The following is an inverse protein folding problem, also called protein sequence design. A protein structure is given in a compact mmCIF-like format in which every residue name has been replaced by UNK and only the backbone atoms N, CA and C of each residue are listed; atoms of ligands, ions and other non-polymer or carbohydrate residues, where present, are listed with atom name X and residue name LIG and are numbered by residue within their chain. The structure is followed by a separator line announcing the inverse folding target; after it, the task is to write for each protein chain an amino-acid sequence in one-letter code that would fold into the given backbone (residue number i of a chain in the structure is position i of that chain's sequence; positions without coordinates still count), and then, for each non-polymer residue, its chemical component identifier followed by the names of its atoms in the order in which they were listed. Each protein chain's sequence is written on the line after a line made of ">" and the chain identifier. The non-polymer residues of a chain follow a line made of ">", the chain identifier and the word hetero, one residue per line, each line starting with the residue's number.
data_IF_180686762611
#
_entry.id   IF_180686762611
#
_cell.length_a   1.000
_cell.length_b   1.000
_cell.length_c   1.000
_cell.angle_alpha   90.00
_cell.angle_beta   90.00
_cell.angle_gamma   90.00
#
_symmetry.space_group_name_H-M   'P 1'
#
loop_
_entity.id
_entity.type
_entity.pdbx_description
1 polymer ?
#
# COMPACT_ATOMS: atom_id res chain seq x y z
N UNK A 1 -25.18 -14.85 5.50
CA UNK A 1 -25.35 -14.49 4.45
C UNK A 1 -23.79 -14.20 3.73
N UNK A 2 -23.22 -15.45 2.46
CA UNK A 2 -22.00 -15.41 1.86
C UNK A 2 -22.45 -14.16 1.03
N UNK A 3 -22.32 -13.01 0.67
CA UNK A 3 -21.92 -12.21 -0.08
C UNK A 3 -21.20 -13.12 -1.18
N UNK A 4 -22.26 -12.95 -2.49
CA UNK A 4 -21.67 -13.37 -3.90
C UNK A 4 -19.86 -12.54 -4.14
N UNK A 5 -19.25 -13.49 -4.73
CA UNK A 5 -18.50 -12.32 -5.07
C UNK A 5 -18.57 -11.67 -6.11
N UNK A 6 -18.14 -10.08 -6.32
CA UNK A 6 -18.96 -9.01 -7.13
C UNK A 6 -17.73 -9.41 -8.29
N UNK A 7 -18.16 -9.19 -9.80
CA UNK A 7 -17.16 -9.59 -10.79
C UNK A 7 -16.86 -7.99 -10.90
N UNK A 8 -15.60 -8.30 -11.20
CA UNK A 8 -14.60 -7.03 -11.46
C UNK A 8 -15.07 -6.35 -12.54
N UNK A 9 -16.16 -5.09 -12.78
CA UNK A 9 -16.37 -4.10 -13.56
C UNK A 9 -15.44 -3.65 -14.03
N UNK A 10 -14.93 -3.34 -15.39
CA UNK A 10 -14.50 -2.82 -15.68
C UNK A 10 -14.44 -0.89 -16.18
N UNK A 11 -12.46 -0.41 -16.01
CA UNK A 11 -12.84 1.13 -15.78
C UNK A 11 -13.60 2.12 -16.35
N UNK A 12 -14.48 1.74 -17.34
CA UNK A 12 -15.37 2.86 -17.92
C UNK A 12 -16.89 2.31 -18.37
N UNK A 13 -17.31 1.78 -17.75
CA UNK A 13 -18.77 0.80 -17.45
C UNK A 13 -18.56 -0.07 -18.79
N UNK A 14 -17.55 -0.20 -19.08
CA UNK A 14 -17.51 -1.53 -20.21
C UNK A 14 -18.07 -2.84 -19.09
N UNK A 15 -19.15 -3.76 -19.67
CA UNK A 15 -19.61 -4.94 -19.24
C UNK A 15 -18.66 -6.13 -19.43
N UNK A 16 -17.71 -5.81 -19.96
CA UNK A 16 -16.22 -7.13 -20.04
C UNK A 16 -15.81 -7.50 -19.00
N UNK A 17 -15.05 -8.44 -18.58
CA UNK A 17 -14.49 -8.90 -17.51
C UNK A 17 -13.13 -8.36 -17.21
N UNK A 18 -13.16 -7.76 -16.40
CA UNK A 18 -11.26 -7.50 -16.34
C UNK A 18 -10.56 -8.63 -15.92
N UNK A 19 -9.52 -8.82 -16.47
CA UNK A 19 -9.03 -10.05 -16.25
C UNK A 19 -7.52 -9.58 -15.39
N UNK A 20 -7.16 -8.43 -15.41
CA UNK A 20 -6.29 -7.74 -14.24
C UNK A 20 -6.99 -7.86 -12.98
N UNK A 21 -6.14 -8.36 -11.99
CA UNK A 21 -6.38 -8.86 -10.66
C UNK A 21 -6.93 -9.85 -10.14
N UNK A 22 -7.51 -10.61 -11.22
CA UNK A 22 -8.27 -11.77 -11.24
C UNK A 22 -6.86 -12.99 -11.14
N UNK A 23 -7.03 -13.68 -9.65
CA UNK A 23 -6.45 -15.44 -9.02
C UNK A 23 -6.32 -15.90 -10.29
N UNK A 24 -5.32 -17.10 -10.70
CA UNK A 24 -5.28 -18.33 -11.42
C UNK A 24 -6.32 -19.28 -11.37
N UNK A 25 -6.77 -19.36 -10.51
CA UNK A 25 -8.43 -20.37 -10.49
C UNK A 25 -9.16 -19.38 -10.81
N UNK A 26 -9.56 -18.06 -10.56
CA UNK A 26 -10.91 -16.88 -11.56
C UNK A 26 -10.57 -16.77 -12.80
N UNK A 27 -9.14 -16.92 -13.58
CA UNK A 27 -8.97 -16.94 -14.62
C UNK A 27 -8.94 -18.38 -15.17
N UNK A 28 -9.04 -19.34 -14.48
CA UNK A 28 -9.14 -20.80 -15.45
C UNK A 28 -10.39 -20.89 -15.38
N UNK A 29 -11.52 -20.34 -14.65
CA UNK A 29 -13.24 -20.58 -14.68
C UNK A 29 -13.37 -19.20 -15.89
N UNK A 30 -12.55 -18.47 -15.89
CA UNK A 30 -13.27 -17.61 -17.17
C UNK A 30 -13.19 -18.40 -18.51
N UNK A 31 -11.60 -19.00 -18.68
CA UNK A 31 -11.24 -19.63 -19.66
C UNK A 31 -12.33 -20.92 -19.61
N UNK A 32 -12.44 -21.62 -18.54
CA UNK A 32 -13.48 -22.87 -18.60
C UNK A 32 -14.59 -22.40 -19.36
N UNK A 33 -15.34 -21.53 -18.53
CA UNK A 33 -16.99 -20.74 -18.99
C UNK A 33 -16.82 -20.15 -20.71
N UNK A 34 -15.96 -20.20 -21.25
CA UNK A 34 -15.91 -20.09 -22.55
C UNK A 34 -15.29 -21.89 -23.47
N UNK A 35 -15.29 -22.41 -22.87
CA UNK A 35 -15.27 -24.06 -23.39
C UNK A 35 -13.49 -24.10 -23.74
N UNK A 36 -12.65 -23.35 -23.16
CA UNK A 36 -11.14 -23.46 -23.26
C UNK A 36 -10.58 -24.45 -22.21
N UNK A 37 -9.24 -25.29 -22.54
CA UNK A 37 -8.73 -25.54 -21.81
C UNK A 37 -8.20 -25.10 -20.63
N UNK A 38 -7.98 -26.10 -19.60
CA UNK A 38 -7.56 -25.12 -17.98
C UNK A 38 -5.74 -24.63 -18.37
N UNK A 39 -5.19 -25.34 -18.85
CA UNK A 39 -3.73 -24.94 -19.31
C UNK A 39 -3.51 -23.58 -20.23
N UNK A 40 -4.44 -23.31 -20.45
CA UNK A 40 -4.38 -21.79 -21.20
C UNK A 40 -3.92 -20.93 -20.29
N UNK A 41 -4.68 -20.93 -19.18
CA UNK A 41 -4.54 -20.18 -17.88
C UNK A 41 -3.19 -19.57 -17.90
N UNK A 42 -2.32 -20.28 -17.68
CA UNK A 42 -0.67 -20.36 -17.86
C UNK A 42 -0.20 -19.18 -19.20
N UNK A 43 -0.73 -19.25 -20.29
CA UNK A 43 -0.32 -18.60 -21.53
C UNK A 43 -0.88 -17.27 -21.43
N UNK A 44 -2.23 -17.26 -20.94
CA UNK A 44 -3.03 -15.62 -20.52
C UNK A 44 -2.06 -14.94 -19.42
N UNK A 45 -1.84 -15.75 -18.54
CA UNK A 45 -1.42 -15.13 -16.93
C UNK A 45 -0.09 -14.51 -17.78
N UNK A 46 0.64 -15.59 -18.57
CA UNK A 46 2.15 -14.75 -18.92
C UNK A 46 1.87 -13.30 -19.62
N UNK A 47 0.97 -13.74 -20.89
CA UNK A 47 0.77 -12.49 -21.74
C UNK A 47 0.29 -11.51 -20.65
N UNK A 48 -0.35 -11.34 -20.06
CA UNK A 48 -0.89 -10.08 -19.01
C UNK A 48 0.25 -9.82 -18.18
N UNK A 49 0.73 -10.54 -17.48
CA UNK A 49 1.62 -10.12 -16.42
C UNK A 49 3.04 -10.16 -16.30
N UNK A 50 3.70 -10.71 -17.71
CA UNK A 50 5.13 -10.90 -17.69
C UNK A 50 5.13 -10.39 -19.21
N UNK A 51 4.65 -10.18 -20.26
CA UNK A 51 4.99 -9.72 -21.41
C UNK A 51 4.03 -8.16 -21.25
N UNK A 52 3.23 -7.31 -20.39
CA UNK A 52 2.35 -6.47 -20.46
C UNK A 52 1.19 -6.54 -21.15
N UNK A 53 1.01 -7.35 -21.88
CA UNK A 53 0.08 -7.03 -23.35
C UNK A 53 -1.16 -6.62 -23.13
N UNK A 54 -1.73 -5.87 -23.29
CA UNK A 54 -3.52 -5.25 -23.38
C UNK A 54 -4.02 -5.71 -24.46
N UNK A 55 -3.51 -6.09 -25.62
CA UNK A 55 -4.39 -6.25 -27.10
C UNK A 55 -4.53 -7.90 -27.26
N UNK A 56 -5.42 -8.63 -26.68
CA UNK A 56 -5.89 -10.36 -27.05
C UNK A 56 -4.86 -10.61 -28.16
N UNK A 57 -5.34 -9.79 -29.76
CA UNK A 57 -4.72 -9.78 -31.07
C UNK A 57 -3.46 -10.31 -30.91
N UNK A 58 -2.44 -9.71 -30.12
CA UNK A 58 -1.04 -10.11 -29.99
C UNK A 58 -0.48 -11.37 -29.68
N UNK A 59 -1.45 -12.12 -28.58
CA UNK A 59 -0.86 -13.14 -28.13
C UNK A 59 -1.05 -14.33 -28.63
N UNK A 60 -0.08 -14.56 -29.70
CA UNK A 60 0.03 -14.97 -30.82
C UNK A 60 0.38 -16.80 -30.13
N UNK A 61 0.56 -16.98 -29.02
CA UNK A 61 0.43 -18.37 -28.65
C UNK A 61 -1.09 -18.85 -28.40
N UNK A 62 -1.69 -17.96 -28.35
CA UNK A 62 -3.30 -18.47 -28.21
C UNK A 62 -4.09 -18.43 -29.55
N UNK A 63 -4.71 -19.37 -30.04
CA UNK A 63 -5.39 -20.14 -31.37
C UNK A 63 -6.28 -18.57 -31.68
N UNK A 64 -6.41 -18.05 -32.98
CA UNK A 64 -7.19 -16.49 -33.50
C UNK A 64 -8.65 -16.80 -32.73
N UNK A 65 -9.35 -17.95 -33.00
CA UNK A 65 -10.89 -18.28 -32.53
C UNK A 65 -11.08 -17.40 -30.91
N UNK A 66 -9.74 -17.84 -29.97
CA UNK A 66 -9.84 -17.89 -28.55
C UNK A 66 -9.26 -16.36 -28.53
N UNK A 67 -8.76 -15.51 -29.40
CA UNK A 67 -8.22 -14.31 -29.10
C UNK A 67 -9.47 -13.68 -29.39
N UNK A 68 -10.54 -13.69 -30.11
CA UNK A 68 -11.74 -13.13 -30.60
C UNK A 68 -12.20 -12.97 -29.49
N UNK A 69 -12.70 -14.06 -28.88
CA UNK A 69 -13.72 -14.15 -28.12
C UNK A 69 -13.48 -13.38 -26.53
N UNK A 70 -11.87 -13.66 -26.36
CA UNK A 70 -11.46 -12.77 -25.31
C UNK A 70 -11.44 -11.52 -25.60
N UNK A 71 -11.44 -10.61 -26.91
CA UNK A 71 -11.53 -9.52 -27.33
C UNK A 71 -12.96 -8.80 -26.51
N UNK A 72 -13.94 -9.91 -27.47
CA UNK A 72 -15.05 -9.34 -27.18
C UNK A 72 -16.27 -9.59 -25.67
N UNK A 73 -15.22 -10.53 -25.00
CA UNK A 73 -15.79 -10.69 -23.46
C UNK A 73 -15.25 -9.86 -22.53
N UNK A 74 -13.92 -9.69 -22.91
CA UNK A 74 -12.74 -9.49 -21.36
C UNK A 74 -12.26 -8.20 -21.88
N UNK A 75 -11.33 -7.86 -20.57
CA UNK A 75 -10.50 -6.42 -21.11
C UNK A 75 -8.87 -6.74 -20.03
N UNK A 76 -8.22 -6.58 -20.54
CA UNK A 76 -7.10 -6.38 -19.41
C UNK A 76 -6.85 -4.44 -19.56
N UNK A 77 -7.43 -4.08 -18.14
CA UNK A 77 -7.67 -2.73 -17.67
C UNK A 77 -6.43 -2.44 -17.40
N UNK A 78 -6.22 -1.23 -17.52
CA UNK A 78 -5.66 0.40 -16.87
C UNK A 78 -6.26 0.98 -15.88
N UNK A 79 -5.82 1.50 -14.94
CA UNK A 79 -5.94 2.79 -14.02
C UNK A 79 -6.01 3.88 -15.52
N UNK A 80 -7.06 4.62 -15.43
CA UNK A 80 -6.59 6.08 -16.43
C UNK A 80 -5.96 6.86 -14.90
N UNK A 81 -4.57 7.70 -16.28
CA UNK A 81 -4.23 8.77 -15.77
C UNK A 81 -4.82 10.36 -15.93
N UNK A 82 -4.99 10.60 -14.75
CA UNK A 82 -5.66 12.07 -14.97
C UNK A 82 -4.24 12.82 -14.73
N UNK A 83 -3.29 12.87 -14.01
CA UNK A 83 -2.49 13.47 -13.99
C UNK A 83 -1.11 13.20 -13.00
N UNK A 84 -0.12 13.34 -14.19
CA UNK A 84 1.23 12.77 -14.14
C UNK A 84 2.31 14.07 -13.24
N UNK A 85 2.94 14.07 -12.37
CA UNK A 85 3.55 15.20 -12.11
C UNK A 85 5.13 14.37 -11.76
N UNK A 86 6.30 15.42 -12.17
CA UNK A 86 7.60 14.79 -11.73
C UNK A 86 8.23 15.95 -11.27
N UNK A 87 8.57 15.13 -10.23
CA UNK A 87 10.15 15.93 -9.11
C UNK A 87 11.43 16.34 -9.75
N UNK A 88 11.62 17.40 -9.33
CA UNK A 88 12.98 17.40 -9.81
C UNK A 88 14.40 16.51 -9.31
N UNK A 89 13.92 16.09 -8.14
CA UNK A 89 14.59 14.23 -7.81
C UNK A 89 14.19 13.28 -8.38
N UNK A 90 13.69 13.31 -9.36
CA UNK A 90 13.03 12.05 -10.46
C UNK A 90 12.36 11.27 -9.95
N UNK A 91 11.68 11.63 -8.28
CA UNK A 91 10.43 11.14 -8.47
C UNK A 91 9.38 11.28 -9.34
N UNK A 92 8.26 10.40 -9.64
CA UNK A 92 6.94 10.55 -10.29
C UNK A 92 6.09 10.19 -9.58
N UNK A 93 4.66 10.79 -9.89
CA UNK A 93 3.43 10.81 -9.10
C UNK A 93 2.59 10.50 -9.97
N UNK A 94 1.63 9.77 -9.82
CA UNK A 94 0.25 9.71 -11.20
C UNK A 94 -0.85 10.20 -9.71
N UNK A 95 -2.05 10.31 -10.60
CA UNK A 95 -3.13 10.02 -10.18
C UNK A 95 -3.96 9.93 -10.76
N UNK A 96 -4.69 8.15 -10.50
CA UNK A 96 -5.09 7.39 -11.55
C UNK A 96 -6.43 7.72 -10.87
N UNK A 97 -7.25 7.27 -11.83
CA UNK A 97 -9.11 7.13 -11.83
C UNK A 97 -9.34 6.17 -12.02
N UNK A 98 -9.90 5.67 -11.00
CA UNK A 98 -10.30 4.36 -10.90
C UNK A 98 -12.36 4.60 -11.88
N UNK A 99 -13.02 2.83 -12.03
CA UNK A 99 -13.64 2.98 -12.95
C UNK A 99 -14.90 3.54 -12.12
N UNK A 100 -14.78 3.68 -10.66
CA UNK A 100 -16.35 4.69 -10.37
C UNK A 100 -16.25 6.42 -10.04
N UNK A 101 -15.09 6.84 -11.00
CA UNK A 101 -14.90 8.47 -10.98
C UNK A 101 -13.68 8.82 -9.79
N UNK A 102 -13.70 7.80 -8.71
CA UNK A 102 -12.86 8.35 -7.26
C UNK A 102 -11.46 7.91 -7.76
N UNK A 103 -10.15 8.71 -6.96
CA UNK A 103 -9.37 8.77 -7.65
C UNK A 103 -7.99 8.42 -6.51
N UNK A 104 -7.18 7.68 -6.96
CA UNK A 104 -5.55 7.59 -5.81
C UNK A 104 -4.70 8.01 -6.26
N UNK A 105 -3.67 8.35 -5.68
CA UNK A 105 -2.21 8.52 -6.07
C UNK A 105 -1.45 7.29 -5.77
N UNK A 106 -0.50 7.15 -6.27
CA UNK A 106 0.55 6.25 -7.04
C UNK A 106 1.88 7.06 -7.05
N UNK A 107 3.10 6.66 -6.38
CA UNK A 107 4.22 7.40 -6.33
C UNK A 107 5.53 6.12 -6.75
N UNK A 108 6.14 6.41 -8.02
CA UNK A 108 7.46 5.57 -8.04
C UNK A 108 8.74 6.77 -7.75
N UNK A 109 9.68 6.07 -6.45
CA UNK A 109 10.96 6.77 -6.11
C UNK A 109 11.81 6.30 -6.40
N UNK A 110 12.55 6.65 -7.53
CA UNK A 110 14.14 6.22 -7.86
C UNK A 110 15.22 6.82 -7.40
N UNK A 111 15.85 5.71 -6.72
CA UNK A 111 17.36 5.47 -6.54
C UNK A 111 18.36 4.83 -7.82
N UNK A 112 19.86 4.98 -7.49
CA UNK A 112 20.91 4.43 -8.04
C UNK A 112 21.10 2.79 -9.22
N UNK A 113 20.09 2.03 -7.89
CA UNK A 113 20.35 0.97 -8.47
C UNK A 113 19.11 0.22 -8.15
N UNK A 114 17.60 0.77 -7.96
CA UNK A 114 16.41 0.29 -7.54
C UNK A 114 15.65 1.83 -7.68
N UNK A 115 14.19 0.84 -7.24
CA UNK A 115 13.39 2.03 -7.57
C UNK A 115 11.92 1.48 -7.34
N UNK A 116 10.84 2.52 -5.86
CA UNK A 116 10.29 1.83 -5.11
C UNK A 116 8.98 2.35 -5.50
N UNK A 117 7.74 1.96 -6.09
CA UNK A 117 6.85 1.94 -5.98
C UNK A 117 5.35 1.79 -4.67
N UNK A 118 4.90 3.11 -4.85
CA UNK A 118 4.03 3.02 -3.82
C UNK A 118 2.94 3.42 -4.26
N UNK A 119 2.32 2.50 -3.55
CA UNK A 119 0.86 1.71 -4.26
C UNK A 119 -0.25 2.08 -3.04
N UNK A 120 -1.73 2.62 -3.04
CA UNK A 120 -2.34 2.59 -2.80
C UNK A 120 -3.67 1.63 -2.30
N UNK A 121 -3.83 1.55 -1.35
CA UNK A 121 -5.19 0.04 -1.07
C UNK A 121 -6.43 0.44 -0.87
N UNK A 122 -6.27 1.72 -0.52
CA UNK A 122 -8.10 2.61 -0.70
C UNK A 122 -8.50 3.84 -1.17
N UNK A 123 -9.47 4.17 -1.38
CA UNK A 123 -9.67 5.69 -1.38
C UNK A 123 -9.89 6.29 0.07
N UNK A 124 -9.25 7.15 0.47
CA UNK A 124 -9.09 8.06 1.62
C UNK A 124 -8.57 7.04 2.84
N UNK A 125 -8.40 7.12 3.74
CA UNK A 125 -7.92 6.09 5.25
C UNK A 125 -8.94 6.58 6.41
N UNK A 126 -9.31 5.73 6.81
CA UNK A 126 -9.34 5.51 8.09
C UNK A 126 -9.59 5.67 9.73
N UNK A 127 -7.72 5.78 9.23
CA UNK A 127 -6.77 5.66 10.39
C UNK A 127 -6.87 7.49 11.71
N UNK A 128 -7.08 8.66 10.40
CA UNK A 128 -7.25 9.94 11.13
C UNK A 128 -5.67 10.25 11.82
N UNK A 129 -4.72 9.65 11.28
CA UNK A 129 -3.18 9.80 11.90
C UNK A 129 -3.23 11.31 11.03
N UNK A 130 -3.00 12.33 12.24
CA UNK A 130 -2.82 13.33 12.72
C UNK A 130 -2.21 14.28 11.37
N UNK A 131 -0.74 13.70 11.23
CA UNK A 131 0.34 14.33 10.60
C UNK A 131 0.00 13.78 9.35
N UNK A 132 -1.09 12.77 8.78
CA UNK A 132 -1.08 12.42 7.43
C UNK A 132 -2.13 13.12 6.62
N UNK A 133 -1.76 13.94 5.53
CA UNK A 133 -2.73 14.37 4.75
C UNK A 133 -3.31 13.59 4.02
N UNK A 134 -3.90 12.58 4.06
CA UNK A 134 -4.66 11.69 3.40
C UNK A 134 -5.06 11.06 4.68
N UNK A 135 -4.62 11.31 6.27
CA UNK A 135 -5.49 11.06 7.15
C UNK A 135 -6.54 12.12 7.30
N UNK A 136 -6.89 13.30 6.66
CA UNK A 136 -7.67 14.26 6.56
C UNK A 136 -8.85 14.17 5.62
N UNK A 137 -8.80 12.69 4.83
CA UNK A 137 -9.39 12.91 4.09
C UNK A 137 -10.54 11.42 4.37
N UNK A 138 -12.07 11.56 4.67
CA UNK A 138 -12.32 10.17 5.02
C UNK A 138 -12.23 8.53 3.88
N UNK A 139 -12.15 7.59 4.60
CA UNK A 139 -12.71 6.74 3.79
C UNK A 139 -14.01 6.75 2.85
N UNK A 140 -13.55 6.60 1.28
CA UNK A 140 -14.81 6.50 0.70
C UNK A 140 -15.04 5.03 0.43
N UNK A 141 -14.17 4.24 0.15
CA UNK A 141 -14.00 2.70 0.11
C UNK A 141 -12.54 1.97 -0.50
N UNK A 142 -12.43 0.76 -0.11
CA UNK A 142 -11.67 -0.20 -0.62
C UNK A 142 -11.46 -0.09 -2.03
N UNK A 143 -9.95 -0.38 -2.67
CA UNK A 143 -9.50 -0.46 -3.91
C UNK A 143 -10.06 -2.22 -4.09
N UNK A 144 -10.72 -2.55 -5.48
CA UNK A 144 -10.36 -4.04 -5.90
C UNK A 144 -9.01 -4.55 -6.09
N UNK A 145 -8.59 -5.80 -6.39
CA UNK A 145 -7.05 -6.68 -6.55
C UNK A 145 -6.68 -6.07 -8.17
N UNK A 146 -7.75 -5.56 -8.51
CA UNK A 146 -7.92 -5.11 -10.47
C UNK A 146 -6.85 -3.55 -10.14
N UNK A 147 -7.13 -3.03 -9.34
CA UNK A 147 -6.53 -0.95 -9.02
C UNK A 147 -5.83 -1.43 -8.21
N UNK A 148 -5.42 -2.08 -7.33
CA UNK A 148 -4.20 -2.27 -6.88
C UNK A 148 -2.92 -3.12 -7.84
N UNK A 149 -3.61 -4.31 -8.20
CA UNK A 149 -2.26 -4.46 -9.57
C UNK A 149 -1.89 -3.47 -10.69
N UNK A 150 -2.85 -2.77 -10.87
CA UNK A 150 -3.43 -1.91 -12.22
C UNK A 150 -2.47 -0.41 -11.88
N UNK A 151 -2.01 -0.38 -10.84
CA UNK A 151 -1.22 1.14 -10.24
C UNK A 151 -0.01 0.50 -10.85
N UNK A 152 0.75 -0.80 -9.93
CA UNK A 152 1.76 -1.03 -10.47
C UNK A 152 1.69 -1.04 -12.01
N UNK A 153 1.29 -1.91 -12.61
CA UNK A 153 1.06 -2.23 -13.70
C UNK A 153 1.40 -0.77 -15.09
N UNK A 154 0.61 0.06 -14.17
CA UNK A 154 0.39 1.52 -15.18
C UNK A 154 1.58 2.15 -15.08
N UNK A 155 2.95 1.75 -13.96
CA UNK A 155 3.77 2.79 -13.76
C UNK A 155 4.48 1.48 -14.60
N UNK A 156 4.80 0.37 -14.88
CA UNK A 156 5.97 -0.49 -15.25
C UNK A 156 5.30 0.24 -16.67
N UNK A 157 4.43 0.06 -17.65
CA UNK A 157 4.19 0.53 -18.79
C UNK A 157 4.49 1.76 -18.72
N UNK A 158 4.01 2.86 -18.01
CA UNK A 158 4.86 4.14 -18.40
C UNK A 158 6.73 4.07 -18.04
N UNK A 159 7.29 3.01 -17.84
CA UNK A 159 8.81 2.97 -18.10
C UNK A 159 9.41 2.12 -18.99
N UNK A 160 8.01 1.14 -19.85
CA UNK A 160 8.50 0.74 -20.92
C UNK A 160 9.38 -0.78 -20.27
N UNK A 161 8.73 -1.47 -19.34
CA UNK A 161 9.41 -2.21 -18.43
C UNK A 161 8.90 -3.60 -18.35
N UNK A 162 8.47 -3.80 -19.51
CA UNK A 162 8.06 -5.24 -20.31
C UNK A 162 8.80 -5.52 -21.10
N UNK A 163 9.14 -6.98 -21.14
CA UNK A 163 8.38 -8.04 -20.65
C UNK A 163 9.06 -8.43 -19.36
N UNK A 164 8.94 -8.54 -18.34
CA UNK A 164 9.49 -8.69 -16.60
C UNK A 164 10.76 -8.85 -16.93
N UNK A 165 11.52 -7.85 -16.23
CA UNK A 165 12.87 -7.89 -16.92
C UNK A 165 13.73 -9.37 -16.21
N UNK A 166 14.65 -9.78 -16.67
CA UNK A 166 15.63 -10.55 -15.84
C UNK A 166 16.68 -10.56 -15.77
N UNK A 167 17.02 -9.22 -16.11
CA UNK A 167 18.60 -8.57 -15.12
C UNK A 167 18.56 -7.77 -14.08
N UNK A 168 19.30 -7.61 -13.53
CA UNK A 168 19.64 -7.24 -11.64
C UNK A 168 18.82 -5.79 -11.70
N UNK A 169 18.92 -4.98 -12.71
CA UNK A 169 18.71 -3.96 -12.57
C UNK A 169 17.17 -3.65 -13.05
N UNK A 170 16.39 -2.86 -11.93
CA UNK A 170 14.67 -2.93 -12.29
C UNK A 170 14.79 -1.32 -12.38
N UNK A 171 13.78 -0.71 -12.88
CA UNK A 171 13.32 0.60 -12.32
C UNK A 171 12.37 0.19 -11.52
N UNK A 172 11.62 -0.30 -11.17
CA UNK A 172 10.53 -0.85 -10.40
C UNK A 172 10.61 -2.06 -9.55
N UNK A 173 11.78 -2.07 -8.89
CA UNK A 173 12.57 -3.50 -8.24
C UNK A 173 11.70 -3.31 -6.58
N UNK A 174 10.80 -2.31 -6.45
CA UNK A 174 10.39 -3.04 -5.01
C UNK A 174 9.03 -2.37 -4.64
N UNK A 175 8.08 -3.07 -4.17
CA UNK A 175 6.73 -2.37 -4.15
C UNK A 175 6.48 -2.19 -2.29
N UNK A 176 6.06 -0.62 -2.05
CA UNK A 176 5.64 -0.30 -0.50
C UNK A 176 3.75 -0.17 -0.73
N UNK A 177 3.80 -0.74 0.07
CA UNK A 177 2.01 -0.69 0.30
C UNK A 177 1.77 0.70 1.21
N UNK A 178 2.23 2.13 1.10
CA UNK A 178 2.36 3.10 1.92
C UNK A 178 1.41 4.21 0.94
N UNK A 179 0.98 3.86 0.25
CA UNK A 179 0.31 5.13 -1.01
C UNK A 179 -1.47 5.47 0.30
N UNK A 180 -2.21 5.56 -0.34
CA UNK A 180 -3.31 5.83 0.44
C UNK A 180 -3.90 4.43 1.00
N UNK A 181 -4.38 4.84 2.55
CA UNK A 181 -5.08 3.27 3.62
C UNK A 181 -4.42 2.74 4.25
N UNK A 182 -5.20 2.12 5.01
CA UNK A 182 -4.43 1.10 5.90
C UNK A 182 -4.76 -0.36 4.90
N UNK A 183 -3.44 -1.28 4.37
CA UNK A 183 -3.55 -2.00 3.75
C UNK A 183 -4.15 -3.03 4.78
N UNK A 184 -4.17 -3.53 5.91
CA UNK A 184 -4.66 -4.23 6.27
C UNK A 184 -6.01 -4.59 6.89
N UNK A 185 -6.76 -3.51 6.61
CA UNK A 185 -7.99 -3.17 6.44
C UNK A 185 -8.89 -3.78 5.11
N UNK A 186 -7.77 -3.69 3.90
CA UNK A 186 -8.39 -4.39 2.75
C UNK A 186 -7.56 -5.62 2.31
N UNK A 187 -7.20 -6.52 3.59
CA UNK A 187 -6.70 -7.56 2.98
C UNK A 187 -7.14 -8.49 2.14
N UNK A 188 -8.46 -8.69 1.79
CA UNK A 188 -8.65 -9.63 0.64
C UNK A 188 -8.02 -9.09 -0.76
N UNK A 189 -8.02 -8.03 -1.02
CA UNK A 189 -8.07 -7.22 -2.61
C UNK A 189 -6.54 -7.24 -2.44
N UNK A 190 -5.93 -6.35 -1.26
CA UNK A 190 -4.47 -6.55 -0.93
C UNK A 190 -3.89 -7.77 -1.40
N UNK A 191 -3.88 -8.80 -0.59
CA UNK A 191 -3.21 -10.26 -0.13
C UNK A 191 -3.39 -10.26 -1.62
N UNK A 192 -4.46 -10.66 -2.43
CA UNK A 192 -4.55 -11.33 -4.17
C UNK A 192 -3.69 -10.52 -4.76
N UNK A 193 -3.55 -8.97 -4.76
CA UNK A 193 -3.18 -8.26 -5.74
C UNK A 193 -1.80 -8.47 -5.20
N UNK A 194 -1.33 -8.77 -4.16
CA UNK A 194 0.10 -9.06 -3.74
C UNK A 194 0.64 -10.74 -4.30
N UNK A 195 -0.57 -11.35 -4.15
CA UNK A 195 0.29 -12.69 -4.80
C UNK A 195 0.41 -12.66 -5.93
N UNK A 196 -0.34 -11.82 -6.87
CA UNK A 196 0.05 -11.71 -8.56
C UNK A 196 1.29 -10.97 -8.98
N UNK A 197 1.67 -9.86 -8.31
CA UNK A 197 2.53 -9.17 -8.23
C UNK A 197 4.00 -10.15 -7.90
N UNK A 198 3.46 -10.67 -7.27
CA UNK A 198 5.13 -12.13 -6.40
C UNK A 198 4.88 -13.22 -7.78
N UNK A 199 3.86 -13.09 -8.59
CA UNK A 199 3.75 -14.36 -9.17
C UNK A 199 5.43 -14.42 -10.14
N UNK A 200 5.50 -15.39 -10.34
CA UNK A 200 7.28 -15.64 -10.61
C UNK A 200 6.96 -15.93 -12.01
N UNK A 201 5.89 -16.49 -12.58
CA UNK A 201 5.57 -16.66 -13.92
C UNK A 201 4.90 -15.20 -14.69
N UNK A 202 4.88 -14.45 -13.62
CA UNK A 202 4.53 -13.02 -14.37
C UNK A 202 4.89 -11.60 -13.94
N UNK A 203 4.69 -10.90 -13.10
CA UNK A 203 5.49 -9.79 -12.24
C UNK A 203 6.72 -10.24 -12.05
N UNK A 204 6.80 -10.80 -11.41
CA UNK A 204 8.01 -11.67 -10.68
C UNK A 204 8.23 -10.94 -9.29
N UNK A 205 7.77 -9.95 -8.96
CA UNK A 205 8.90 -9.77 -7.64
C UNK A 205 8.54 -10.45 -6.46
N UNK A 206 10.21 -10.36 -6.03
CA UNK A 206 10.53 -11.10 -5.04
C UNK A 206 9.65 -10.85 -3.99
N UNK A 207 9.21 -11.73 -2.84
CA UNK A 207 8.32 -11.20 -1.56
C UNK A 207 9.65 -10.36 -0.13
N UNK A 208 10.76 -10.62 -0.89
CA UNK A 208 11.66 -9.34 0.27
C UNK A 208 11.90 -8.33 -0.73
N UNK A 209 11.03 -7.76 -1.81
CA UNK A 209 11.18 -6.32 -2.01
C UNK A 209 9.84 -6.22 -2.27
N UNK A 210 8.48 -6.87 -1.55
CA UNK A 210 7.54 -6.14 -1.41
C UNK A 210 7.75 -6.00 0.12
N UNK A 211 6.73 -4.76 0.69
CA UNK A 211 6.73 -4.30 2.28
C UNK A 211 5.57 -3.80 2.18
N UNK A 212 4.62 -4.52 3.45
CA UNK A 212 3.51 -3.93 4.31
C UNK A 212 4.01 -2.60 5.22
N UNK A 213 3.38 -1.52 4.77
CA UNK A 213 2.87 -0.81 6.00
C UNK A 213 1.73 -0.87 7.00
N UNK A 214 1.57 -0.97 7.96
CA UNK A 214 0.01 -0.87 8.64
C UNK A 214 0.57 0.27 10.20
N UNK A 215 -0.61 1.19 10.13
CA UNK A 215 -0.72 1.87 11.44
C UNK A 215 -1.15 1.14 12.59
N UNK A 216 -0.88 -0.20 12.55
CA UNK A 216 -1.03 -1.03 13.94
C UNK A 216 -2.73 -1.33 13.93
N UNK A 217 -2.74 -1.38 12.46
CA UNK A 217 -4.39 -2.42 12.84
C UNK A 217 -3.87 -4.17 12.57
N UNK A 218 -3.68 -4.62 13.71
CA UNK A 218 -3.49 -5.83 14.29
C UNK A 218 -4.52 -7.01 13.60
N UNK A 219 -5.27 -7.11 13.41
CA UNK A 219 -6.46 -7.68 12.92
C UNK A 219 -5.70 -7.42 11.47
N UNK A 220 -5.65 -9.60 11.22
CA UNK A 220 -4.71 -9.47 9.95
C UNK A 220 -3.30 -9.77 9.64
N UNK A 221 -2.83 -8.90 10.47
CA UNK A 221 -1.34 -8.63 10.37
C UNK A 221 -0.56 -10.31 10.46
N UNK A 222 -1.17 -11.26 11.26
CA UNK A 222 -0.73 -13.17 11.36
C UNK A 222 -1.19 -13.74 10.33
N UNK A 223 -2.30 -13.50 9.95
CA UNK A 223 -2.79 -13.89 8.25
C UNK A 223 -1.66 -13.64 7.06
N UNK A 224 -1.24 -12.35 7.37
CA UNK A 224 -0.65 -11.44 6.25
C UNK A 224 0.97 -12.30 6.40
N UNK A 225 1.70 -12.45 7.62
CA UNK A 225 2.90 -12.88 7.77
C UNK A 225 2.24 -14.54 7.16
N UNK A 226 1.44 -15.65 7.49
CA UNK A 226 1.30 -16.67 7.23
C UNK A 226 1.06 -16.80 5.62
N UNK A 227 0.08 -16.18 5.08
CA UNK A 227 0.01 -16.11 3.53
C UNK A 227 1.30 -15.38 2.40
N UNK A 228 1.61 -14.63 2.82
CA UNK A 228 2.04 -13.63 1.97
C UNK A 228 3.59 -13.50 2.22
N UNK A 229 4.54 -13.72 3.82
CA UNK A 229 5.27 -13.51 4.50
C UNK A 229 6.23 -12.61 3.66
N UNK A 230 5.38 -11.46 3.50
CA UNK A 230 6.20 -9.89 2.75
C UNK A 230 7.05 -9.00 4.22
N UNK A 231 7.78 -8.43 3.96
CA UNK A 231 8.64 -7.33 4.61
C UNK A 231 7.11 -6.64 5.89
N UNK A 232 7.78 -6.34 6.68
CA UNK A 232 6.74 -5.18 8.19
C UNK A 232 7.34 -4.43 8.16
N UNK A 233 6.78 -3.56 7.56
CA UNK A 233 7.08 -1.78 8.54
C UNK A 233 5.58 -1.89 9.11
N UNK A 234 5.93 -0.54 10.36
CA UNK A 234 4.84 -0.48 11.34
C UNK A 234 5.09 0.89 11.86
N UNK A 235 3.96 1.53 11.70
CA UNK A 235 4.21 3.32 11.53
C UNK A 235 4.06 3.33 13.09
N UNK A 236 4.85 3.60 14.09
CA UNK A 236 5.04 3.12 15.60
C UNK A 236 4.70 4.12 15.64
N UNK A 237 5.82 5.47 15.36
CA UNK A 237 5.97 6.90 15.54
C UNK A 237 5.89 7.47 17.35
N UNK A 238 5.86 6.77 18.06
CA UNK A 238 5.63 7.39 19.03
C UNK A 238 6.50 6.00 20.12
N UNK A 239 6.99 6.39 21.49
CA UNK A 239 7.26 5.73 22.79
C UNK A 239 6.73 5.53 23.41
N UNK A 240 5.53 6.17 23.78
CA UNK A 240 4.55 6.16 24.47
C UNK A 240 3.06 5.74 23.94
N UNK A 241 1.97 4.99 25.17
CA UNK A 241 0.58 5.20 24.74
C UNK A 241 0.14 6.81 24.75
N UNK A 242 0.33 7.52 25.67
CA UNK A 242 -0.37 8.79 25.16
C UNK A 242 0.24 9.55 24.43
N UNK A 243 1.60 9.70 23.95
CA UNK A 243 1.64 10.03 22.46
C UNK A 243 1.64 9.78 21.36
N UNK A 244 1.02 8.26 21.20
CA UNK A 244 0.72 7.65 20.54
C UNK A 244 -0.44 7.69 19.59
N UNK A 245 -1.63 7.82 21.40
CA UNK A 245 -3.24 8.02 20.93
C UNK A 245 -3.23 9.93 20.30
N UNK A 246 -2.40 10.70 20.99
CA UNK A 246 -2.57 12.11 20.09
C UNK A 246 -2.44 12.62 18.70
N UNK A 247 -1.29 11.24 18.39
CA UNK A 247 -0.89 11.26 16.47
C UNK A 247 -2.14 10.59 16.12
N UNK A 248 -1.95 9.17 16.59
CA UNK A 248 -2.35 8.26 16.02
C UNK A 248 -3.65 7.23 16.66
N UNK A 249 -4.90 7.71 16.62
CA UNK A 249 -6.07 7.66 17.45
C UNK A 249 -6.18 5.83 17.56
N UNK A 250 -5.51 4.92 16.50
CA UNK A 250 -6.06 3.59 16.51
C UNK A 250 -5.07 3.31 17.32
N UNK A 251 -4.21 3.61 18.37
CA UNK A 251 -3.61 3.32 19.93
C UNK A 251 -4.61 2.77 20.78
N UNK A 252 -5.74 4.00 20.83
CA UNK A 252 -6.67 3.42 22.06
C UNK A 252 -7.40 2.26 21.65
N UNK A 253 -7.39 1.41 20.44
CA UNK A 253 -8.21 0.69 20.04
C UNK A 253 -6.77 -0.43 20.19
N UNK A 254 -5.49 -0.51 19.64
CA UNK A 254 -4.41 -1.57 19.70
C UNK A 254 -3.40 -0.57 20.00
N UNK A 255 -3.02 -0.60 21.79
CA UNK A 255 -2.35 0.02 22.12
C UNK A 255 -0.38 -0.73 21.87
N UNK A 256 0.41 -0.21 22.36
CA UNK A 256 1.98 -0.15 21.90
C UNK A 256 2.05 -1.76 22.59
N UNK A 257 1.76 -1.85 23.76
CA UNK A 257 1.96 -3.80 24.49
C UNK A 257 1.68 -4.70 22.95
N UNK A 258 0.35 -4.98 23.08
CA UNK A 258 -0.52 -5.42 21.99
C UNK A 258 -0.21 -5.46 20.41
N UNK A 259 0.36 -4.24 19.96
CA UNK A 259 1.25 -4.25 18.52
C UNK A 259 2.31 -4.53 18.48
N UNK A 260 2.79 -4.35 19.81
CA UNK A 260 4.39 -5.09 19.75
C UNK A 260 4.83 -6.58 19.41
N UNK A 261 2.98 -7.24 20.61
CA UNK A 261 2.83 -8.40 20.57
C UNK A 261 2.56 -8.96 19.18
N UNK A 262 2.01 -8.41 18.33
CA UNK A 262 1.72 -8.83 16.81
C UNK A 262 2.76 -8.70 15.81
N UNK A 263 3.43 -7.69 16.50
CA UNK A 263 4.66 -7.83 15.56
C UNK A 263 5.95 -8.80 15.80
N UNK A 264 5.77 -9.25 17.01
CA UNK A 264 6.39 -10.23 17.32
C UNK A 264 5.84 -11.57 16.90
N UNK A 265 4.84 -12.10 16.54
CA UNK A 265 3.97 -12.77 15.84
C UNK A 265 4.19 -13.16 14.19
N UNK A 266 4.09 -11.58 13.62
CA UNK A 266 4.09 -11.29 12.53
C UNK A 266 6.35 -11.86 12.34
N UNK A 267 7.06 -11.65 13.22
CA UNK A 267 8.44 -11.97 12.33
C UNK A 267 8.46 -13.50 12.75
N UNK A 268 7.97 -14.31 13.68
CA UNK A 268 8.38 -15.15 13.84
C UNK A 268 7.75 -16.21 12.90
N UNK A 269 6.48 -16.25 11.98
CA UNK A 269 5.78 -16.58 11.08
C UNK A 269 6.65 -16.67 9.58
N UNK A 270 7.17 -15.02 9.47
CA UNK A 270 7.65 -14.63 8.33
C UNK A 270 9.37 -14.92 8.31
N UNK A 271 10.10 -15.16 9.56
CA UNK A 271 11.12 -15.46 9.71
C UNK A 271 11.95 -14.59 10.71
N UNK A 272 13.17 -14.85 11.52
CA UNK A 272 13.50 -14.30 12.76
C UNK A 272 14.62 -13.57 11.91
N UNK A 273 14.80 -14.30 10.43
CA UNK A 273 16.06 -13.15 9.65
C UNK A 273 15.50 -11.69 9.30
N UNK A 274 13.99 -11.71 8.94
CA UNK A 274 13.28 -10.49 8.68
C UNK A 274 13.45 -9.71 9.99
N UNK A 275 14.25 -8.26 9.79
CA UNK A 275 13.96 -7.14 10.15
C UNK A 275 12.58 -6.46 10.36
N UNK A 276 11.72 -6.59 11.71
CA UNK A 276 10.24 -5.19 11.37
C UNK A 276 11.07 -3.49 11.48
N UNK A 277 10.63 -3.46 10.35
CA UNK A 277 10.75 -1.22 10.07
C UNK A 277 10.22 -0.92 10.73
N UNK A 278 10.69 0.33 11.88
CA UNK A 278 10.11 1.35 12.46
C UNK A 278 10.00 2.22 11.91
N UNK A 279 8.97 2.58 10.99
CA UNK A 279 8.58 3.67 10.80
C UNK A 279 8.20 4.61 11.67
N UNK A 280 9.40 5.91 11.94
CA UNK A 280 8.96 7.15 13.20
C UNK A 280 9.05 8.23 12.78
N UNK A 281 8.10 8.91 12.21
CA UNK A 281 8.22 10.17 12.26
C UNK A 281 8.36 11.52 13.50
N UNK A 282 9.65 11.79 13.06
CA UNK A 282 9.70 13.04 14.12
C UNK A 282 9.10 14.48 13.79
N UNK A 283 8.45 14.54 14.68
CA UNK A 283 7.63 15.87 14.54
C UNK A 283 7.94 17.18 16.26
N UNK A 284 8.37 18.33 15.57
CA UNK A 284 8.95 19.16 16.65
C UNK A 284 8.57 19.40 17.67
N UNK A 285 8.84 19.10 18.40
CA UNK A 285 8.46 19.59 20.32
C UNK A 285 7.45 18.20 20.57
N UNK A 286 6.99 17.11 19.89
CA UNK A 286 5.96 16.23 20.36
C UNK A 286 6.11 15.11 20.08
N UNK A 287 7.81 14.15 19.34
CA UNK A 287 8.30 12.86 19.79
C UNK A 287 9.91 13.19 19.63
N UNK A 288 10.33 13.75 19.67
CA UNK A 288 11.52 13.89 18.73
C UNK A 288 12.85 14.33 19.53
N UNK A 289 11.73 14.10 21.26
CA UNK A 289 13.27 14.32 22.21
C UNK A 289 14.21 13.33 22.55
N UNK A 290 15.48 13.70 23.10
CA UNK A 290 16.39 12.13 23.27
C UNK A 290 15.72 11.20 24.33
N UNK A 291 14.63 11.72 25.42
CA UNK A 291 14.06 11.06 25.80
C UNK A 291 12.97 10.08 25.26
N UNK A 292 12.89 10.66 24.31
CA UNK A 292 11.61 9.43 23.23
C UNK A 292 12.82 8.39 22.97
N UNK A 293 13.72 8.96 22.14
CA UNK A 293 14.57 7.88 21.79
C UNK A 293 15.18 6.90 22.67
N UNK A 294 15.50 7.05 24.08
CA UNK A 294 16.10 5.99 24.44
C UNK A 294 15.10 5.59 24.90
N UNK A 295 13.56 5.66 25.26
CA UNK A 295 12.63 4.98 25.64
C UNK A 295 12.43 4.43 24.62
N UNK A 296 12.32 4.52 23.27
CA UNK A 296 12.23 3.01 22.06
C UNK A 296 13.44 2.37 22.72
N UNK A 297 14.38 2.56 22.82
CA UNK A 297 15.69 1.41 22.98
C UNK A 297 15.38 0.39 24.28
N UNK A 298 14.60 1.76 25.40
CA UNK A 298 14.35 0.41 26.49
C UNK A 298 12.93 -0.65 26.02
N UNK A 299 12.40 -0.12 25.06
CA UNK A 299 10.96 -0.94 24.31
C UNK A 299 11.56 -1.53 24.03
N UNK A 300 12.36 -1.56 22.86
CA UNK A 300 12.93 -2.57 22.08
C UNK A 300 13.79 -3.66 22.16
N UNK A 301 14.66 -3.21 23.41
CA UNK A 301 15.28 -4.45 24.26
C UNK A 301 15.09 -5.14 25.15
N UNK A 302 13.57 -4.73 25.63
CA UNK A 302 12.97 -6.04 26.34
C UNK A 302 12.00 -6.55 25.36
N UNK A 303 11.92 -6.40 23.80
CA UNK A 303 11.13 -7.03 23.48
C UNK A 303 10.92 -8.23 22.71
N UNK A 304 12.69 -8.63 23.05
CA UNK A 304 12.97 -9.71 21.92
C UNK A 304 12.82 -9.68 20.16
N UNK A 305 12.27 -8.20 19.68
CA UNK A 305 11.97 -8.39 18.66
C UNK A 305 13.16 -7.92 17.64
N UNK A 306 13.52 -8.15 16.62
CA UNK A 306 14.50 -7.86 15.92
C UNK A 306 14.32 -6.64 14.92
N UNK A 307 14.30 -5.34 15.18
CA UNK A 307 13.85 -4.16 14.51
C UNK A 307 15.08 -3.45 14.27
N UNK A 308 14.67 -2.44 12.75
CA UNK A 308 15.53 -1.13 12.54
C UNK A 308 14.42 0.25 12.38
N UNK A 309 15.24 0.85 12.75
CA UNK A 309 14.58 1.95 13.05
C UNK A 309 14.55 2.78 11.40
N UNK A 310 13.48 3.68 10.61
CA UNK A 310 13.31 5.03 9.73
C UNK A 310 13.09 5.49 10.33
N UNK A 311 13.46 6.64 10.48
CA UNK A 311 13.54 7.78 10.41
C UNK A 311 12.71 9.18 9.93
N UNK A 312 11.69 9.40 9.95
CA UNK A 312 11.39 9.97 8.95
C UNK A 312 10.93 11.93 9.26
N UNK A 313 11.91 12.72 8.91
CA UNK A 313 11.59 14.44 9.14
C UNK A 313 10.13 14.26 8.48
N UNK A 314 9.72 15.13 9.61
CA UNK A 314 8.21 15.48 8.98
C UNK A 314 8.34 16.35 7.58
N UNK A 315 6.98 15.93 6.85
CA UNK A 315 6.93 16.42 5.71
C UNK A 315 6.03 17.20 5.53
N UNK A 316 6.19 18.75 5.41
CA UNK A 316 4.72 19.53 5.85
C UNK A 316 3.63 19.82 4.13
N UNK A 317 2.56 19.62 4.90
CA UNK A 317 1.29 19.91 3.51
C UNK A 317 0.45 21.33 4.19
N UNK A 318 -0.17 22.17 3.56
CA UNK A 318 -0.87 23.23 3.93
C UNK A 318 -1.97 22.89 5.00
N UNK A 319 -1.62 23.44 6.01
CA UNK A 319 -2.46 23.80 7.13
C UNK A 319 -2.50 22.21 8.33
N UNK A 320 -0.92 21.55 7.96
CA UNK A 320 -0.31 20.63 8.68
C UNK A 320 -0.49 21.84 10.72
N UNK A 321 -0.25 20.30 11.48
CA UNK A 321 -0.57 20.93 12.77
C UNK A 321 0.65 20.57 13.20
N UNK A 322 1.59 20.01 12.20
CA UNK A 322 3.26 19.67 13.12
C UNK A 322 4.09 20.71 12.36
N UNK A 323 5.10 20.61 12.43
CA UNK A 323 6.38 21.21 12.32
C UNK A 323 7.73 20.15 12.25
N UNK A 324 8.69 20.24 10.94
CA UNK A 324 9.40 19.70 11.13
C UNK A 324 10.80 19.60 12.38
N UNK A 325 11.47 18.60 12.69
CA UNK A 325 12.50 19.36 13.48
C UNK A 325 13.40 19.36 13.08
N UNK A 326 14.81 19.90 13.06
CA UNK A 326 15.82 20.19 12.98
C UNK A 326 16.46 19.34 12.75
N UNK A 327 17.92 19.23 11.57
CA UNK A 327 18.73 18.41 10.96
C UNK A 327 19.27 17.97 12.37
N UNK A 328 19.96 19.03 13.05
CA UNK A 328 20.91 18.15 14.66
C UNK A 328 20.16 18.01 15.42
N UNK A 329 18.96 18.01 15.74
CA UNK A 329 17.70 17.19 16.55
C UNK A 329 17.43 16.06 15.66
N UNK A 330 17.14 15.55 14.45
CA UNK A 330 17.14 14.58 13.97
C UNK A 330 18.24 13.39 13.89
N UNK A 331 19.28 14.04 13.97
CA UNK A 331 21.33 13.56 13.92
C UNK A 331 21.40 12.98 15.26
N UNK A 332 21.01 13.84 16.37
CA UNK A 332 20.99 13.30 17.75
C UNK A 332 20.40 12.22 17.96
N UNK A 333 19.03 11.98 17.85
CA UNK A 333 17.92 11.26 18.15
C UNK A 333 18.52 9.82 16.89
N UNK A 334 18.90 9.77 16.25
CA UNK A 334 19.17 8.56 15.25
C UNK A 334 20.77 8.59 15.88
N UNK A 335 21.20 9.06 16.78
CA UNK A 335 22.79 8.77 17.24
C UNK A 335 22.33 8.03 18.53
N UNK A 336 21.33 8.42 19.19
CA UNK A 336 20.88 7.44 19.98
C UNK A 336 20.53 6.00 20.41
N UNK A 337 19.57 5.98 18.80
CA UNK A 337 19.15 4.63 18.53
C UNK A 337 20.55 3.51 18.04
N UNK A 338 21.41 4.44 17.13
CA UNK A 338 22.68 3.98 16.46
C UNK A 338 23.30 3.32 17.85
N UNK A 339 23.46 4.02 18.62
CA UNK A 339 24.87 3.76 19.99
C UNK A 339 24.09 2.73 20.55
N UNK A 340 22.90 2.45 20.42
CA UNK A 340 22.13 1.13 21.33
C UNK A 340 22.46 -0.40 20.32
N UNK A 341 22.75 0.15 19.04
CA UNK A 341 22.95 -0.71 18.13
C UNK A 341 21.97 -1.03 17.32
N UNK A 342 20.90 0.01 17.08
CA UNK A 342 20.26 -0.21 16.17
C UNK A 342 20.28 0.71 15.03
N UNK A 343 19.91 -0.24 13.70
CA UNK A 343 19.91 0.94 12.40
C UNK A 343 18.88 1.95 12.34
N UNK A 344 19.38 3.09 12.60
CA UNK A 344 18.48 4.61 12.41
C UNK A 344 18.69 5.47 11.32
N UNK A 345 18.42 4.99 9.96
CA UNK A 345 18.95 5.75 9.20
C UNK A 345 17.74 6.89 8.93
N UNK A 346 18.13 8.09 8.49
CA UNK A 346 17.18 9.16 8.37
C UNK A 346 16.52 9.66 7.25
N UNK A 347 15.65 9.44 6.81
CA UNK A 347 15.17 9.02 5.31
C UNK A 347 15.48 10.69 4.72
N UNK A 348 15.98 10.78 3.82
CA UNK A 348 15.49 11.98 3.22
C UNK A 348 14.38 12.09 2.34
N UNK A 349 13.46 13.06 2.25
CA UNK A 349 12.56 13.68 1.64
C UNK A 349 12.75 13.36 -0.26
N UNK A 350 11.48 12.75 -0.51
CA UNK A 350 11.84 12.88 -2.14
C UNK A 350 9.93 13.10 -2.67
N UNK A 351 10.46 13.85 -3.71
CA UNK A 351 8.99 13.91 -4.15
C UNK A 351 8.63 15.24 -3.65
N UNK A 352 9.01 15.94 -2.78
CA UNK A 352 8.14 16.84 -1.77
C UNK A 352 7.86 18.35 -2.49
N UNK A 353 8.08 18.45 -3.45
CA UNK A 353 8.15 19.66 -4.73
C UNK A 353 6.72 19.53 -5.40
N UNK A 354 5.93 18.06 -5.05
CA UNK A 354 4.80 17.27 -5.97
C UNK A 354 4.00 17.02 -4.92
N UNK A 355 4.12 17.39 -3.63
CA UNK A 355 3.36 16.42 -2.64
C UNK A 355 3.61 14.94 -3.02
N UNK A 356 4.99 14.27 -3.10
CA UNK A 356 4.43 12.92 -3.16
C UNK A 356 5.41 12.40 -2.14
N UNK A 357 5.45 12.98 -1.33
CA UNK A 357 6.47 12.65 0.09
C UNK A 357 5.55 11.95 0.91
N UNK A 358 5.96 10.66 1.48
CA UNK A 358 5.09 10.22 2.66
C UNK A 358 4.32 11.07 3.40
N UNK A 359 3.12 11.09 3.92
CA UNK A 359 2.27 11.27 4.09
C UNK A 359 1.75 12.65 3.63
N UNK A 360 1.82 13.39 2.36
CA UNK A 360 1.23 14.24 1.80
C UNK A 360 0.56 14.09 0.60
N UNK A 361 -0.32 12.42 0.54
CA UNK A 361 -1.02 12.08 -0.49
C UNK A 361 -2.30 12.59 0.01
N UNK A 362 -2.99 13.39 -1.20
CA UNK A 362 -4.54 13.41 -0.95
C UNK A 362 -4.94 13.52 -2.27
N UNK A 363 -6.32 13.44 -2.64
CA UNK A 363 -7.22 13.41 -3.96
C UNK A 363 -8.40 13.82 -3.66
N UNK A 364 -8.64 14.64 -4.63
CA UNK A 364 -10.14 15.25 -4.32
C UNK A 364 -11.35 14.56 -4.36
N UNK A 365 -11.58 13.21 -3.86
CA UNK A 365 -12.53 12.23 -4.09
C UNK A 365 -13.03 12.19 -2.59
N UNK A 366 -14.32 12.62 -2.86
CA UNK A 366 -15.38 13.31 -1.81
C UNK A 366 -16.38 12.00 -1.61
N UNK A 367 -16.65 11.25 -0.39
CA UNK A 367 -17.30 10.33 0.02
C UNK A 367 -19.10 11.01 -0.45
N UNK A 368 -19.66 10.47 -1.59
CA UNK A 368 -20.74 10.80 -2.05
C UNK A 368 -21.34 9.60 -0.61
N UNK A 369 -22.56 10.73 -0.53
CA UNK A 369 -23.23 10.38 1.35
C UNK A 369 -24.21 9.25 1.30
N UNK A 370 -23.58 8.06 1.36
CA UNK A 370 -24.08 6.94 1.84
C UNK A 370 -24.66 7.18 3.60
N UNK A 371 -25.33 7.82 4.05
CA UNK A 371 -25.64 7.96 5.18
C UNK A 371 -25.01 8.16 6.32
N UNK A 372 -24.06 8.92 7.21
CA UNK A 372 -23.32 8.94 8.15
C UNK A 372 -23.44 7.91 9.19
N UNK A 373 -24.77 7.39 9.68
CA UNK A 373 -25.49 6.47 10.24
C UNK A 373 -24.87 5.38 9.89
N UNK A 374 -25.40 4.55 8.17
CA UNK A 374 -24.84 3.95 8.33
C UNK A 374 -23.57 2.97 7.89
N UNK A 375 -22.74 3.71 7.41
CA UNK A 375 -21.27 3.93 7.84
C UNK A 375 -20.60 3.59 9.01
N UNK A 376 -21.17 4.15 10.12
CA UNK A 376 -20.35 3.94 11.76
C UNK A 376 -21.15 2.80 11.84
N UNK A 377 -22.55 2.55 11.65
CA UNK A 377 -23.31 0.95 12.34
C UNK A 377 -22.49 -0.14 11.50
N UNK A 378 -21.77 0.29 10.36
CA UNK A 378 -21.07 -1.12 9.86
C UNK A 378 -19.43 -1.24 10.12
N UNK A 379 -18.95 0.23 10.50
CA UNK A 379 -18.08 -0.13 11.62
C UNK A 379 -17.96 -0.14 13.36
N UNK A 380 -19.50 -1.16 13.26
CA UNK A 380 -19.08 -0.94 15.34
C UNK A 380 -18.80 0.21 15.85
N UNK A 381 -19.37 1.53 15.41
CA UNK A 381 -19.29 2.71 16.19
C UNK A 381 -20.22 3.34 16.36
N UNK A 382 -21.05 3.01 18.23
CA UNK A 382 -21.88 3.43 18.36
C UNK A 382 -21.58 4.80 19.01
N UNK A 383 -22.21 5.88 18.41
CA UNK A 383 -22.31 7.30 19.23
C UNK A 383 -24.02 7.65 19.86
N UNK A 384 -24.21 7.78 20.97
CA UNK A 384 -25.31 8.40 21.26
C UNK A 384 -25.87 9.73 21.68
N UNK A 385 -24.70 10.78 20.94
CA UNK A 385 -25.08 12.27 21.39
C UNK A 385 -25.01 12.78 19.48
N UNK A 386 -25.89 12.95 18.64
CA UNK A 386 -26.55 13.88 18.21
C UNK A 386 -27.33 14.46 17.48
N UNK A 387 -28.70 14.03 18.53
CA UNK A 387 -29.94 14.74 17.88
C UNK A 387 -30.18 16.36 18.28
N UNK A 388 -29.88 17.10 17.20
CA UNK A 388 -30.54 18.67 17.21
C UNK A 388 -29.43 19.31 17.73
N UNK A 389 -29.21 20.16 16.71
CA UNK A 389 -28.97 21.81 16.79
C UNK A 389 -29.33 22.03 15.05
N UNK A 390 -30.43 22.78 15.12
CA UNK A 390 -30.55 23.43 13.29
C UNK A 390 -29.32 24.06 12.62
#
# INVERSE_FOLDING_TARGET
>A
MHAQPATPASPDGDARIDLVGLSREELTAVLVDMGEKPFRTKQLWHWIYHQGETDFMKMTSLATPLRERLAERCVIGRPRIVTEQNSADGTRKWLFAMPDGNQVETVHIPEDDRGAVCVSTQVGCTMTCRFCHTGTQMLVRNLTAAEIVGQFMAARDSYGEWPTPTDETRHLSNVVLMGMGEPLMNYEAMAKAMKIVMDPEGIAMSKRRVTLSTSGYIPNMRRCAEELGIKLAVSFHAPTDEVRERIMPINRKYPIAELMAAMKDYQEIAGQRQYVTIEYILLKGVNDALADARELVRLFDASGIGVKFNLIPFNPWPGAPFETPSIKTCQAFAEVLTAAGYAAPIRVPRGRDILAACGQLKSASERQRLSRARAREAAGIVDPAHAEIS
#
